data_IF_850938904315
#
_entry.id   IF_850938904315
#
_cell.length_a   1.000
_cell.length_b   1.000
_cell.length_c   1.000
_cell.angle_alpha   90.00
_cell.angle_beta   90.00
_cell.angle_gamma   90.00
#
_symmetry.space_group_name_H-M   'P 1'
#
loop_
_entity.id
_entity.type
_entity.pdbx_description
1 polymer ?
#
# COMPACT_ATOMS: atom_id res chain seq x y z
N UNK A 1 -6.25 6.91 15.54
CA UNK A 1 -5.03 7.10 14.79
C UNK A 1 -5.62 8.47 13.59
N UNK A 2 -4.86 9.28 12.57
CA UNK A 2 -5.48 10.45 12.47
C UNK A 2 -5.80 10.03 11.27
N UNK A 3 -6.51 10.39 10.13
CA UNK A 3 -7.14 9.97 9.05
C UNK A 3 -6.19 11.00 8.22
N UNK A 4 -5.31 10.45 7.47
CA UNK A 4 -4.43 11.65 6.26
C UNK A 4 -4.97 11.22 5.18
N UNK A 5 -5.83 10.66 4.81
CA UNK A 5 -6.49 10.55 2.99
C UNK A 5 -7.53 10.34 3.27
N UNK A 6 -8.69 10.04 2.26
CA UNK A 6 -10.33 9.44 1.89
C UNK A 6 -10.57 10.50 0.56
N UNK A 7 -10.69 9.18 -0.41
CA UNK A 7 -11.76 9.19 -1.54
C UNK A 7 -12.75 9.74 -1.72
N UNK A 8 -13.34 9.69 -0.32
CA UNK A 8 -14.42 9.96 -0.16
C UNK A 8 -15.29 11.54 -1.00
N UNK A 9 -14.47 12.30 -0.85
CA UNK A 9 -14.77 13.78 -1.21
C UNK A 9 -14.26 13.79 -2.77
N UNK A 10 -13.56 13.21 -3.17
CA UNK A 10 -13.18 13.02 -4.65
C UNK A 10 -14.23 12.55 -6.07
N UNK A 11 -13.94 13.51 -6.66
CA UNK A 11 -14.52 13.14 -7.95
C UNK A 11 -13.88 12.06 -8.53
N UNK A 12 -15.02 10.87 -9.03
CA UNK A 12 -14.59 9.58 -9.27
C UNK A 12 -13.18 9.34 -10.14
N UNK A 13 -13.49 9.80 -11.38
CA UNK A 13 -12.34 10.10 -12.32
C UNK A 13 -11.19 10.31 -11.70
N UNK A 14 -10.80 11.15 -10.51
CA UNK A 14 -9.56 11.36 -10.22
C UNK A 14 -8.96 11.04 -8.68
N UNK A 15 -10.04 9.83 -8.40
CA UNK A 15 -9.48 9.25 -7.09
C UNK A 15 -8.68 8.12 -7.38
N UNK A 16 -8.37 7.66 -8.23
CA UNK A 16 -7.29 6.57 -8.49
C UNK A 16 -6.05 7.16 -8.16
N UNK A 17 -5.75 8.68 -9.28
CA UNK A 17 -4.45 9.24 -9.48
C UNK A 17 -4.19 9.99 -7.87
N UNK A 18 -5.16 10.50 -7.35
CA UNK A 18 -5.11 10.98 -5.97
C UNK A 18 -4.47 9.65 -4.60
N UNK A 19 -5.18 8.42 -5.04
CA UNK A 19 -4.62 7.67 -4.24
C UNK A 19 -3.37 7.36 -4.42
N UNK A 20 -2.73 6.92 -5.70
CA UNK A 20 -1.32 7.02 -5.64
C UNK A 20 -0.26 8.33 -5.42
N UNK A 21 -1.05 8.78 -5.41
CA UNK A 21 -0.18 10.31 -5.14
C UNK A 21 -0.12 9.83 -3.59
N UNK A 22 -1.27 9.70 -2.75
CA UNK A 22 -1.13 9.90 -1.11
C UNK A 22 -0.51 8.47 -0.78
N UNK A 23 -0.21 7.68 -1.54
CA UNK A 23 1.00 6.36 -1.12
C UNK A 23 1.99 7.00 -1.27
N UNK A 24 2.41 7.61 -2.45
CA UNK A 24 3.85 8.54 -2.43
C UNK A 24 4.02 9.24 -1.61
N UNK A 25 3.33 10.08 -0.73
CA UNK A 25 3.50 11.08 0.07
C UNK A 25 3.38 10.99 1.63
N UNK A 26 2.75 9.59 1.94
CA UNK A 26 2.45 9.21 2.94
C UNK A 26 3.32 8.37 3.64
N UNK A 27 3.84 7.29 2.58
CA UNK A 27 4.92 5.60 2.67
C UNK A 27 6.17 6.30 2.03
N UNK A 28 6.20 5.24 1.07
CA UNK A 28 7.36 4.99 -0.41
C UNK A 28 6.81 4.97 -1.30
N UNK A 29 7.98 5.63 -2.20
CA UNK A 29 7.87 5.61 -3.61
C UNK A 29 7.11 4.15 -4.56
N UNK A 30 6.19 4.21 -4.92
CA UNK A 30 5.64 2.97 -5.77
C UNK A 30 4.95 3.39 -7.06
N UNK A 31 4.45 2.46 -7.67
CA UNK A 31 3.30 2.50 -8.60
C UNK A 31 2.12 1.79 -7.87
N UNK A 32 0.92 2.14 -8.61
CA UNK A 32 -0.31 0.95 -8.26
C UNK A 32 -0.90 0.82 -9.31
N UNK A 33 -1.63 -0.02 -9.83
CA UNK A 33 -2.12 -0.69 -10.84
C UNK A 33 -3.49 -1.12 -10.56
N UNK A 34 -4.76 -0.39 -10.93
CA UNK A 34 -6.07 -1.05 -10.67
C UNK A 34 -6.88 -1.16 -12.43
N UNK A 35 -7.70 -2.43 -12.46
CA UNK A 35 -8.59 -2.49 -13.19
C UNK A 35 -9.72 -1.87 -13.27
N UNK A 36 -10.32 -1.24 -12.29
CA UNK A 36 -11.15 0.07 -11.65
C UNK A 36 -10.94 0.78 -11.05
N UNK A 37 -9.72 2.06 -12.17
CA UNK A 37 -9.42 3.20 -11.46
C UNK A 37 -11.02 4.33 -11.22
N UNK A 38 -11.86 4.14 -12.01
CA UNK A 38 -12.84 5.21 -11.60
C UNK A 38 -13.63 5.11 -10.43
N UNK A 39 -13.91 3.62 -9.87
CA UNK A 39 -14.73 3.16 -8.96
C UNK A 39 -13.53 2.68 -7.58
N UNK A 40 -12.86 3.83 -7.53
CA UNK A 40 -11.74 3.28 -6.76
C UNK A 40 -12.34 3.97 -5.50
N UNK A 41 -11.95 3.01 -4.07
CA UNK A 41 -12.20 3.98 -2.17
C UNK A 41 -10.95 3.20 -2.13
N UNK A 42 -10.78 4.45 -1.30
CA UNK A 42 -9.66 3.86 -0.01
C UNK A 42 -9.45 4.90 0.65
N UNK A 43 -9.03 4.40 1.88
CA UNK A 43 -8.32 5.72 2.75
C UNK A 43 -6.99 5.41 3.96
N UNK A 44 -6.65 6.40 4.19
CA UNK A 44 -5.42 6.15 4.69
C UNK A 44 -5.63 7.03 6.36
N UNK A 45 -5.83 6.15 7.26
CA UNK A 45 -4.79 6.18 8.97
C UNK A 45 -3.98 6.27 9.20
N UNK A 46 -3.20 6.93 9.95
CA UNK A 46 -1.70 7.38 10.43
C UNK A 46 -2.35 7.37 11.87
N UNK A 47 -0.98 6.68 12.59
CA UNK A 47 -0.15 6.86 13.91
C UNK A 47 1.01 6.96 13.91
N UNK A 48 1.51 8.07 14.54
CA UNK A 48 3.22 7.65 14.94
C UNK A 48 3.72 7.21 16.08
N UNK A 49 4.13 6.39 16.31
CA UNK A 49 4.80 5.45 17.32
C UNK A 49 5.83 5.49 17.80
N UNK A 50 6.66 6.51 18.33
CA UNK A 50 8.40 6.50 18.07
C UNK A 50 8.65 6.08 16.97
N UNK A 51 9.67 5.40 16.52
CA UNK A 51 9.98 4.65 15.22
C UNK A 51 8.66 4.22 14.14
N UNK A 52 8.11 3.65 15.38
CA UNK A 52 6.84 2.84 14.47
C UNK A 52 5.60 3.79 13.79
N UNK A 53 5.47 3.33 12.36
CA UNK A 53 4.23 4.21 12.06
C UNK A 53 2.91 2.87 11.82
N UNK A 54 2.12 3.42 12.69
CA UNK A 54 0.75 2.39 12.83
C UNK A 54 -0.19 3.11 11.56
N UNK A 55 -0.96 2.26 10.61
CA UNK A 55 -1.60 2.20 9.48
C UNK A 55 -2.87 1.50 9.74
N UNK A 56 -3.76 2.10 9.49
CA UNK A 56 -5.12 1.24 9.13
C UNK A 56 -5.34 1.68 7.42
N UNK A 57 -5.42 0.85 6.55
CA UNK A 57 -5.61 1.35 4.82
C UNK A 57 -6.48 0.49 4.66
N UNK A 58 -7.76 1.47 4.19
CA UNK A 58 -8.53 0.29 3.12
C UNK A 58 -8.22 0.90 1.53
N UNK A 59 -8.74 -0.53 1.19
CA UNK A 59 -7.95 0.03 -0.14
C UNK A 59 -8.99 -1.06 -1.33
N UNK A 60 -9.20 -0.59 -2.43
CA UNK A 60 -9.71 -0.95 -3.62
C UNK A 60 -9.08 -2.27 -4.18
N UNK A 61 -8.97 -3.34 -4.89
CA UNK A 61 -8.89 -4.43 -5.13
C UNK A 61 -7.67 -3.30 -6.44
N UNK A 62 -6.00 -3.89 -6.09
CA UNK A 62 -5.08 -3.20 -7.02
C UNK A 62 -3.57 -3.86 -6.39
N UNK A 63 -2.94 -3.43 -7.84
CA UNK A 63 -1.55 -4.44 -7.61
C UNK A 63 -0.67 -2.75 -7.19
N UNK A 64 0.45 -3.24 -6.21
CA UNK A 64 1.34 -2.37 -6.09
C UNK A 64 2.68 -2.69 -6.29
N UNK A 65 3.80 -2.27 -6.83
CA UNK A 65 4.74 -2.35 -7.75
C UNK A 65 5.81 -1.37 -6.91
N UNK A 66 6.87 -1.45 -6.19
CA UNK A 66 8.17 -0.92 -5.85
C UNK A 66 9.41 -1.58 -6.58
N UNK A 67 9.64 -0.83 -7.86
CA UNK A 67 11.00 -1.18 -8.65
C UNK A 67 12.39 -0.63 -8.36
N UNK A 68 13.29 -1.00 -8.73
CA UNK A 68 14.62 -0.40 -8.35
C UNK A 68 15.12 1.17 -8.66
N UNK A 69 13.96 1.75 -9.82
CA UNK A 69 14.10 3.32 -10.19
C UNK A 69 13.37 3.81 -8.73
N UNK A 70 12.26 3.53 -7.86
CA UNK A 70 12.07 4.03 -7.09
C UNK A 70 12.99 3.89 -5.82
N UNK A 71 13.56 2.68 -5.18
CA UNK A 71 14.64 2.57 -4.26
C UNK A 71 15.78 3.58 -4.47
N UNK A 72 16.01 3.89 -6.16
CA UNK A 72 17.06 4.62 -6.21
C UNK A 72 16.82 5.80 -5.89
N UNK A 73 15.51 6.42 -5.74
CA UNK A 73 15.29 7.97 -5.51
C UNK A 73 16.02 8.31 -3.95
N UNK A 74 16.59 7.56 -3.26
CA UNK A 74 16.83 7.66 -1.94
C UNK A 74 16.10 7.72 -1.15
N UNK A 75 14.49 7.16 -0.91
CA UNK A 75 13.68 7.19 0.03
C UNK A 75 14.06 6.01 1.86
N UNK A 76 13.28 6.13 2.17
CA UNK A 76 13.34 5.73 3.69
C UNK A 76 13.45 4.07 3.45
N UNK A 77 14.30 3.38 3.85
CA UNK A 77 14.30 1.95 3.74
C UNK A 77 13.50 1.67 5.49
N UNK A 78 12.79 0.96 5.37
CA UNK A 78 11.36 -0.12 6.55
C UNK A 78 11.40 -1.11 5.73
N UNK A 79 11.00 -2.02 6.99
CA UNK A 79 10.41 -2.71 6.87
C UNK A 79 8.91 -2.68 7.21
N UNK A 80 7.47 -3.60 6.38
CA UNK A 80 6.67 -3.52 6.49
C UNK A 80 6.03 -4.99 7.05
N UNK A 81 5.02 -5.27 7.76
CA UNK A 81 4.33 -6.12 8.62
C UNK A 81 2.46 -5.71 8.41
N UNK A 82 2.28 -6.20 7.81
CA UNK A 82 0.96 -6.18 7.39
C UNK A 82 0.05 -7.64 7.78
N UNK A 83 -1.18 -7.09 8.44
CA UNK A 83 -2.30 -7.87 8.52
C UNK A 83 -3.74 -7.65 8.17
N UNK A 84 -3.59 -8.32 6.92
CA UNK A 84 -4.95 -7.78 6.24
C UNK A 84 -6.58 -8.64 7.58
N UNK A 85 -7.59 -7.81 7.56
CA UNK A 85 -8.58 -7.50 8.33
C UNK A 85 -10.01 -8.53 7.26
N UNK A 86 -9.25 -8.15 6.13
CA UNK A 86 -10.51 -8.81 4.83
C UNK A 86 -9.74 -8.81 3.80
N UNK A 87 -10.09 -10.10 2.63
CA UNK A 87 -9.59 -10.34 1.69
C UNK A 87 -8.53 -10.64 1.83
N UNK A 88 -6.99 -10.73 0.45
CA UNK A 88 -5.68 -11.30 0.57
C UNK A 88 -4.68 -10.36 0.52
N UNK A 89 -4.20 -10.63 0.45
CA UNK A 89 -2.77 -10.27 0.04
C UNK A 89 -1.66 -11.04 -0.65
N UNK A 90 -1.25 -11.05 -1.80
CA UNK A 90 0.03 -11.94 -1.96
C UNK A 90 1.43 -10.65 -2.50
N UNK A 91 2.57 -11.25 -1.83
CA UNK A 91 3.83 -10.33 -1.81
C UNK A 91 4.71 -11.41 -2.52
N UNK A 92 5.47 -10.60 -3.50
CA UNK A 92 6.09 -11.52 -4.08
C UNK A 92 7.46 -10.45 -4.17
N UNK A 93 8.68 -10.86 -3.69
CA UNK A 93 9.64 -10.33 -3.58
C UNK A 93 11.20 -11.65 -3.11
N UNK A 94 11.94 -11.21 -3.99
CA UNK A 94 13.52 -11.83 -4.06
C UNK A 94 12.99 -13.79 -4.66
N UNK A 95 11.89 -13.42 -5.48
CA UNK A 95 11.90 -15.08 -6.03
C UNK A 95 10.80 -15.39 -5.03
N UNK A 96 10.46 -15.31 -4.03
CA UNK A 96 9.10 -15.71 -3.13
C UNK A 96 8.24 -15.44 -2.86
N UNK A 97 6.72 -16.37 -2.75
CA UNK A 97 5.79 -15.49 -2.59
C UNK A 97 4.84 -15.85 -1.09
N UNK A 98 4.39 -15.15 -0.73
CA UNK A 98 3.71 -15.20 0.65
C UNK A 98 1.83 -14.63 0.64
N UNK A 99 1.40 -15.75 0.82
CA UNK A 99 0.07 -15.08 0.73
C UNK A 99 -0.18 -15.25 2.20
N UNK A 100 -1.38 -14.03 2.13
CA UNK A 100 -1.55 -13.83 3.89
C UNK A 100 -3.34 -13.28 3.91
N UNK A 101 -4.17 -13.96 4.68
CA UNK A 101 -5.49 -13.48 4.82
C UNK A 101 -4.99 -13.21 6.02
N UNK A 102 -7.10 -13.00 6.58
CA UNK A 102 -7.37 -12.14 8.27
C UNK A 102 -6.57 -13.25 9.16
N UNK A 103 -6.47 -13.30 10.04
CA UNK A 103 -5.46 -13.32 10.92
C UNK A 103 -3.78 -14.10 10.94
N UNK A 104 -3.63 -13.91 9.61
CA UNK A 104 -1.77 -14.07 9.31
C UNK A 104 -1.15 -12.54 8.96
N UNK A 105 0.08 -12.59 9.46
CA UNK A 105 0.70 -11.79 9.25
C UNK A 105 1.86 -11.69 7.74
N UNK A 106 2.23 -10.79 7.15
CA UNK A 106 3.43 -10.92 6.15
C UNK A 106 4.15 -9.70 7.00
N UNK A 107 5.36 -9.86 6.45
CA UNK A 107 6.85 -9.43 6.71
C UNK A 107 7.32 -9.54 5.35
N UNK A 108 7.97 -7.99 4.87
CA UNK A 108 8.41 -7.52 3.87
C UNK A 108 9.82 -6.61 4.19
N UNK A 109 10.90 -6.50 3.01
CA UNK A 109 11.52 -5.34 3.05
C UNK A 109 11.34 -4.36 2.02
N UNK A 110 11.66 -3.04 2.56
CA UNK A 110 10.90 -2.33 1.71
C UNK A 110 12.37 -1.05 0.44
N UNK A 111 13.57 -1.96 1.26
CA UNK A 111 14.81 -1.49 0.73
C UNK A 111 15.13 -2.54 -0.66
N UNK A 112 13.94 -3.76 -0.73
CA UNK A 112 14.36 -4.16 -2.07
C UNK A 112 12.62 -4.68 -2.97
N UNK A 113 13.04 -4.86 -4.12
CA UNK A 113 11.48 -4.67 -5.00
C UNK A 113 10.68 -5.62 -4.81
N UNK A 114 9.43 -4.75 -5.01
CA UNK A 114 8.24 -6.21 -3.97
C UNK A 114 7.36 -5.81 -5.33
N UNK A 115 6.41 -6.83 -5.13
CA UNK A 115 5.09 -6.64 -5.75
C UNK A 115 4.33 -7.52 -4.91
N UNK A 116 2.90 -6.39 -4.71
CA UNK A 116 1.87 -6.52 -4.08
C UNK A 116 0.44 -6.90 -4.77
N UNK A 117 0.05 -7.86 -4.38
CA UNK A 117 -1.46 -8.40 -5.29
C UNK A 117 -3.04 -7.65 -3.53
N UNK A 118 -3.54 -6.85 -3.73
CA UNK A 118 -4.18 -6.39 -2.91
C UNK A 118 -5.51 -6.88 -3.57
N UNK A 119 -6.42 -8.06 -2.65
CA UNK A 119 -7.73 -8.13 -3.29
C UNK A 119 -8.51 -8.35 -2.53
N UNK A 120 -9.83 -7.33 -2.11
CA UNK A 120 -10.92 -7.46 -1.41
C UNK A 120 -11.75 -8.83 -1.58
#
# INVERSE_FOLDING_TARGET
>A
MKNVFSTQNIEKTKRFSAWQEALCEHYLKVDSRSQNPTDYEGFLNKSILGPVILSEVFLSTQDIFRNHHHIALLDKDCFYIMFPSKGSLLVEQAGKQQVSTPGAAVLFDAAMPYHLQCRN
#
